data_IF_398209742469
#
_entry.id   IF_398209742469
#
_cell.length_a   1.000
_cell.length_b   1.000
_cell.length_c   1.000
_cell.angle_alpha   90.00
_cell.angle_beta   90.00
_cell.angle_gamma   90.00
#
_symmetry.space_group_name_H-M   'P 1'
#
loop_
_entity.id
_entity.type
_entity.pdbx_description
1 polymer ?
#
# COMPACT_ATOMS: atom_id res chain seq x y z
N UNK A 1 -3.79 29.36 -37.30
CA UNK A 1 -2.95 28.77 -37.84
C UNK A 1 -1.80 28.54 -36.64
N UNK A 2 -1.84 27.47 -36.11
CA UNK A 2 -1.08 27.33 -34.51
C UNK A 2 -1.89 27.86 -33.51
N UNK A 3 -1.87 27.35 -32.23
CA UNK A 3 -1.69 25.85 -31.93
C UNK A 3 -2.02 25.91 -30.39
N UNK A 4 -2.18 24.63 -29.74
CA UNK A 4 -3.53 24.46 -28.45
C UNK A 4 -2.02 23.98 -27.68
N UNK A 5 -1.90 25.01 -26.37
CA UNK A 5 -0.49 24.35 -25.74
C UNK A 5 -1.37 24.26 -24.47
N UNK A 6 -2.19 23.04 -24.08
CA UNK A 6 -1.73 21.97 -23.17
C UNK A 6 -2.06 22.40 -21.56
N UNK A 7 -2.74 21.37 -20.99
CA UNK A 7 -3.08 21.82 -19.86
C UNK A 7 -2.53 20.56 -18.72
N UNK A 8 -1.47 21.56 -17.85
CA UNK A 8 -0.82 20.39 -16.63
C UNK A 8 -1.37 19.66 -16.14
N UNK A 9 -1.30 18.16 -16.33
CA UNK A 9 -1.10 16.84 -15.67
C UNK A 9 -1.54 16.95 -14.49
N UNK A 10 -2.47 16.11 -13.95
CA UNK A 10 -2.65 15.77 -12.47
C UNK A 10 -2.10 14.96 -12.21
N UNK A 11 -1.45 15.05 -10.90
CA UNK A 11 -0.26 14.00 -10.41
C UNK A 11 -1.24 12.88 -10.02
N UNK A 12 -0.58 11.89 -10.23
CA UNK A 12 -0.16 10.22 -9.88
C UNK A 12 -1.16 9.63 -8.93
N UNK A 13 -2.53 9.02 -9.68
CA UNK A 13 -2.83 7.76 -8.78
C UNK A 13 -2.01 6.98 -8.84
N UNK A 14 -1.53 5.88 -7.54
CA UNK A 14 -1.03 5.12 -7.13
C UNK A 14 -0.36 4.14 -8.29
N UNK A 15 -0.22 3.82 -9.09
CA UNK A 15 0.46 2.15 -9.38
C UNK A 15 -0.35 1.03 -9.12
N UNK A 16 -1.63 0.69 -9.72
CA UNK A 16 -2.12 -0.69 -9.56
C UNK A 16 -1.76 -1.51 -10.60
N UNK A 17 -0.94 -2.37 -10.38
CA UNK A 17 -0.55 -3.74 -11.20
C UNK A 17 0.70 -3.73 -12.42
N UNK A 18 1.55 -4.20 -11.53
CA UNK A 18 2.46 -5.01 -12.52
C UNK A 18 1.51 -6.30 -12.69
N UNK A 19 1.43 -6.26 -13.61
CA UNK A 19 0.46 -7.55 -14.53
C UNK A 19 1.92 -7.70 -14.99
N UNK A 20 2.35 -8.75 -14.89
CA UNK A 20 3.73 -8.96 -15.21
C UNK A 20 3.01 -9.76 -16.49
N UNK A 21 4.48 -9.02 -17.66
CA UNK A 21 4.41 -8.99 -19.06
C UNK A 21 4.00 -10.16 -19.90
N UNK A 22 2.56 -10.03 -20.40
CA UNK A 22 2.56 -11.44 -21.30
C UNK A 22 3.35 -10.95 -22.65
N UNK A 23 4.18 -12.11 -21.97
CA UNK A 23 5.76 -12.37 -22.99
C UNK A 23 4.52 -13.07 -24.38
N UNK A 24 4.76 -11.95 -25.72
CA UNK A 24 4.77 -12.43 -26.65
C UNK A 24 4.59 -14.04 -27.31
N UNK A 25 3.48 -13.91 -27.15
CA UNK A 25 2.88 -15.54 -27.86
C UNK A 25 3.78 -15.56 -28.94
N UNK A 26 5.14 -15.64 -29.72
CA UNK A 26 5.63 -15.63 -30.78
C UNK A 26 5.73 -17.66 -30.97
N UNK A 27 5.26 -18.09 -31.91
CA UNK A 27 5.71 -19.35 -32.49
C UNK A 27 5.35 -20.61 -31.47
N UNK A 28 4.79 -21.67 -30.69
CA UNK A 28 5.00 -22.62 -30.47
C UNK A 28 5.40 -23.60 -30.73
N UNK A 29 6.81 -23.23 -30.41
CA UNK A 29 7.82 -24.42 -30.56
C UNK A 29 7.79 -25.42 -29.13
N UNK A 30 8.23 -26.59 -29.51
CA UNK A 30 8.02 -27.69 -28.31
C UNK A 30 8.46 -26.85 -27.17
N UNK A 31 7.67 -26.59 -25.86
CA UNK A 31 7.98 -25.71 -24.58
C UNK A 31 8.72 -27.22 -24.14
N UNK A 32 10.34 -27.60 -24.06
CA UNK A 32 10.86 -28.18 -23.44
C UNK A 32 11.20 -27.20 -21.95
N UNK A 33 10.73 -28.19 -20.89
CA UNK A 33 10.67 -28.03 -19.51
C UNK A 33 12.49 -27.99 -19.20
N UNK A 34 13.22 -26.76 -18.86
CA UNK A 34 14.11 -26.64 -18.78
C UNK A 34 14.46 -26.79 -17.20
N UNK A 35 15.75 -27.32 -16.52
CA UNK A 35 15.30 -26.81 -15.08
C UNK A 35 16.10 -25.75 -14.52
N UNK A 36 15.82 -25.19 -13.56
CA UNK A 36 16.07 -23.59 -12.87
C UNK A 36 17.43 -23.17 -13.39
N UNK A 37 17.64 -22.57 -13.34
CA UNK A 37 19.17 -21.79 -13.35
C UNK A 37 19.60 -22.19 -11.88
N UNK A 38 20.96 -22.53 -12.00
CA UNK A 38 21.53 -22.14 -10.76
C UNK A 38 21.33 -21.30 -9.43
N UNK A 39 20.94 -20.06 -10.28
CA UNK A 39 20.62 -18.81 -9.18
C UNK A 39 19.60 -19.05 -8.25
N UNK A 40 18.73 -20.31 -8.86
CA UNK A 40 17.39 -20.03 -7.84
C UNK A 40 17.47 -22.11 -7.21
N UNK A 41 17.82 -22.79 -7.90
CA UNK A 41 18.41 -24.10 -7.26
C UNK A 41 19.40 -24.00 -5.98
N UNK A 42 20.54 -23.03 -6.13
CA UNK A 42 21.26 -23.26 -4.54
C UNK A 42 20.58 -22.83 -3.28
N UNK A 43 19.58 -21.83 -4.27
CA UNK A 43 18.70 -21.33 -2.87
C UNK A 43 17.63 -22.28 -1.84
N UNK A 44 16.86 -23.10 -3.07
CA UNK A 44 15.85 -24.15 -2.58
C UNK A 44 16.91 -25.64 -2.29
N UNK A 45 18.19 -25.92 -2.49
CA UNK A 45 18.55 -26.72 -1.93
C UNK A 45 19.17 -26.41 -0.70
N UNK A 46 19.98 -25.56 -0.19
CA UNK A 46 20.11 -24.80 1.34
C UNK A 46 19.01 -24.42 1.85
N UNK A 47 17.72 -24.19 1.42
CA UNK A 47 17.02 -24.10 2.22
C UNK A 47 16.49 -25.91 2.35
N UNK A 48 16.55 -26.44 1.66
CA UNK A 48 15.45 -27.84 1.89
C UNK A 48 16.82 -28.72 3.28
N UNK A 49 18.29 -27.87 2.70
CA UNK A 49 19.36 -28.71 3.78
C UNK A 49 18.79 -28.34 5.24
N UNK A 50 18.64 -26.98 5.34
CA UNK A 50 18.25 -26.39 6.72
C UNK A 50 17.24 -26.41 7.30
N UNK A 51 16.16 -27.37 6.57
CA UNK A 51 15.09 -27.82 7.14
C UNK A 51 15.40 -29.25 7.37
N UNK A 52 15.79 -29.97 7.24
CA UNK A 52 16.49 -31.43 7.52
C UNK A 52 17.54 -31.09 8.87
N UNK A 53 17.98 -30.07 8.97
CA UNK A 53 19.57 -30.38 10.03
C UNK A 53 18.00 -29.61 10.72
N UNK A 54 17.63 -28.70 10.83
CA UNK A 54 16.36 -28.08 12.26
C UNK A 54 16.00 -28.94 12.43
N UNK A 55 15.07 -30.03 11.62
CA UNK A 55 14.29 -31.21 12.00
C UNK A 55 14.89 -31.96 13.21
N UNK A 56 16.20 -32.51 12.18
CA UNK A 56 17.08 -32.95 13.05
C UNK A 56 17.57 -32.38 14.69
N UNK A 57 17.79 -31.37 14.39
CA UNK A 57 17.91 -31.00 15.69
C UNK A 57 17.27 -30.87 16.77
N UNK A 58 15.83 -31.00 16.60
CA UNK A 58 14.92 -31.15 17.43
C UNK A 58 14.29 -31.94 17.56
N UNK A 59 14.48 -33.62 17.05
CA UNK A 59 13.65 -34.56 17.61
C UNK A 59 13.56 -35.55 18.39
N UNK A 60 12.53 -35.53 19.45
CA UNK A 60 11.94 -35.91 20.25
C UNK A 60 12.59 -37.08 20.66
N UNK A 61 13.94 -37.49 20.31
CA UNK A 61 14.20 -38.98 20.88
C UNK A 61 15.06 -39.26 22.17
N UNK A 62 15.73 -38.01 22.52
CA UNK A 62 16.07 -37.60 23.33
C UNK A 62 15.89 -36.33 24.08
N UNK A 63 15.70 -35.96 25.16
CA UNK A 63 16.39 -34.65 25.72
C UNK A 63 16.93 -33.44 25.31
N UNK A 64 18.15 -34.24 25.08
CA UNK A 64 19.37 -33.41 24.78
C UNK A 64 18.99 -33.18 23.48
N UNK A 65 18.35 -33.28 21.96
CA UNK A 65 18.37 -33.50 21.11
C UNK A 65 16.81 -32.51 21.51
N UNK A 66 16.34 -31.51 22.33
CA UNK A 66 15.63 -30.26 21.97
C UNK A 66 15.95 -29.20 22.19
N UNK A 67 17.35 -28.69 21.67
CA UNK A 67 18.60 -27.81 21.74
C UNK A 67 17.65 -26.39 21.55
N UNK A 68 16.60 -26.59 20.25
CA UNK A 68 16.13 -25.11 19.70
C UNK A 68 14.94 -24.73 21.06
N UNK A 69 14.66 -25.92 21.48
CA UNK A 69 13.26 -25.96 23.02
C UNK A 69 14.23 -25.11 24.13
N UNK A 70 14.47 -25.51 24.42
CA UNK A 70 15.86 -24.91 25.71
C UNK A 70 16.62 -23.47 25.49
N UNK A 71 17.06 -23.62 24.07
CA UNK A 71 17.22 -22.14 23.41
C UNK A 71 16.58 -21.21 23.92
N UNK A 72 15.03 -21.31 23.29
CA UNK A 72 13.61 -20.32 23.19
C UNK A 72 13.28 -20.36 24.46
N UNK A 73 12.82 -20.99 25.58
CA UNK A 73 12.76 -21.19 26.67
C UNK A 73 13.01 -19.76 27.29
N UNK A 74 14.52 -19.31 27.15
CA UNK A 74 14.13 -18.07 27.76
C UNK A 74 13.54 -16.90 27.71
N UNK A 75 13.29 -17.03 26.48
CA UNK A 75 12.13 -16.31 25.54
C UNK A 75 11.04 -15.78 25.78
N UNK A 76 10.09 -17.01 25.68
CA UNK A 76 9.19 -17.29 26.46
C UNK A 76 9.23 -16.88 27.53
N UNK A 77 9.69 -16.91 28.66
CA UNK A 77 9.42 -16.62 30.51
C UNK A 77 8.97 -17.73 30.55
N UNK A 78 9.22 -18.79 30.35
CA UNK A 78 9.09 -20.28 30.78
C UNK A 78 7.24 -20.53 31.26
N UNK A 79 6.30 -20.10 29.90
CA UNK A 79 5.20 -19.90 30.06
C UNK A 79 5.02 -21.05 29.17
N UNK A 80 5.67 -22.07 28.65
CA UNK A 80 5.21 -23.50 28.64
C UNK A 80 3.83 -24.38 29.54
N UNK A 81 3.03 -24.29 29.24
CA UNK A 81 1.85 -25.11 29.75
C UNK A 81 2.80 -26.92 29.32
N UNK A 82 3.01 -27.16 30.51
CA UNK A 82 3.78 -28.76 30.58
C UNK A 82 2.66 -29.38 30.43
N UNK A 83 1.58 -29.90 29.20
CA UNK A 83 0.95 -31.01 29.00
C UNK A 83 1.68 -32.45 29.26
N UNK A 84 1.38 -32.56 30.76
CA UNK A 84 1.78 -34.29 31.63
C UNK A 84 0.70 -35.12 30.49
N UNK A 85 1.13 -35.15 29.15
CA UNK A 85 0.13 -36.50 28.54
C UNK A 85 1.31 -37.31 28.41
N UNK A 86 0.51 -38.59 28.88
CA UNK A 86 1.15 -39.89 29.04
C UNK A 86 2.13 -40.30 27.65
N UNK A 87 2.90 -41.00 27.88
CA UNK A 87 4.19 -41.58 26.33
C UNK A 87 3.29 -42.08 25.61
N UNK A 88 1.89 -42.91 26.03
CA UNK A 88 1.40 -43.40 25.07
C UNK A 88 0.07 -42.32 24.48
N UNK A 89 -0.57 -41.58 25.06
CA UNK A 89 -1.29 -40.76 24.77
C UNK A 89 -0.07 -40.05 22.97
N UNK A 90 1.42 -39.31 23.50
CA UNK A 90 1.74 -38.86 22.15
C UNK A 90 1.74 -39.57 20.99
N UNK A 91 2.29 -40.89 21.53
CA UNK A 91 2.44 -41.90 20.21
C UNK A 91 1.08 -41.80 19.55
N UNK A 92 -0.04 -42.33 20.39
CA UNK A 92 -1.16 -41.79 19.53
C UNK A 92 -1.32 -40.82 18.47
N UNK A 93 -1.65 -39.47 19.37
CA UNK A 93 -1.61 -38.73 18.62
C UNK A 93 -0.81 -38.08 17.51
N UNK A 94 0.35 -38.84 17.41
CA UNK A 94 1.32 -39.01 16.47
C UNK A 94 0.77 -39.33 15.17
N UNK A 95 0.61 -40.78 15.64
CA UNK A 95 0.29 -41.49 14.70
C UNK A 95 -0.89 -41.33 14.11
N UNK A 96 -2.20 -40.53 15.03
CA UNK A 96 -3.17 -40.43 14.03
C UNK A 96 -3.35 -39.02 13.21
N UNK A 97 -2.32 -38.00 13.59
CA UNK A 97 -1.71 -37.29 12.88
C UNK A 97 -1.18 -37.84 11.91
N UNK A 98 -0.42 -38.87 11.56
CA UNK A 98 1.03 -39.62 10.07
C UNK A 98 -0.68 -40.09 9.54
N UNK A 99 -1.81 -40.69 10.21
CA UNK A 99 -2.57 -41.47 9.40
C UNK A 99 -3.33 -40.23 8.77
N UNK A 100 -3.89 -39.25 9.14
CA UNK A 100 -4.26 -37.85 8.44
C UNK A 100 -4.03 -37.23 7.62
N UNK A 101 -2.57 -36.87 7.68
CA UNK A 101 -1.42 -36.81 6.79
C UNK A 101 -1.65 -37.70 5.27
N UNK A 102 -1.35 -39.02 5.72
CA UNK A 102 -1.85 -40.05 4.76
C UNK A 102 -2.98 -40.16 4.05
N UNK A 103 -3.87 -39.70 4.78
CA UNK A 103 -5.22 -40.06 3.91
C UNK A 103 -5.34 -38.28 3.26
N UNK A 104 -5.04 -37.18 4.02
CA UNK A 104 -5.14 -35.76 2.80
C UNK A 104 -3.94 -36.44 1.45
N UNK A 105 -3.32 -37.05 1.67
CA UNK A 105 -2.24 -36.56 0.48
C UNK A 105 -2.92 -37.78 -0.46
N UNK A 106 -3.28 -38.87 -0.10
CA UNK A 106 -4.20 -39.81 -1.16
C UNK A 106 -5.29 -39.17 -1.86
N UNK A 107 -6.40 -38.34 -0.92
CA UNK A 107 -7.07 -37.84 -1.25
C UNK A 107 -7.15 -37.19 -2.42
N UNK A 108 -5.54 -35.93 -2.19
CA UNK A 108 -5.02 -35.15 -3.28
C UNK A 108 -4.33 -35.86 -4.60
N UNK A 109 -3.82 -37.23 -4.56
CA UNK A 109 -3.25 -37.56 -5.80
C UNK A 109 -4.87 -38.71 -6.40
N UNK A 110 -5.51 -39.10 -5.67
CA UNK A 110 -6.76 -39.91 -6.33
C UNK A 110 -7.62 -38.47 -7.18
N UNK A 111 -7.64 -37.03 -6.42
CA UNK A 111 -8.37 -36.11 -7.12
C UNK A 111 -7.92 -35.46 -8.28
N UNK A 112 -6.10 -35.21 -8.16
CA UNK A 112 -5.57 -34.05 -9.21
C UNK A 112 -4.78 -35.46 -10.00
N UNK A 113 -3.62 -36.36 -9.50
CA UNK A 113 -3.18 -37.20 -10.15
C UNK A 113 -4.03 -38.55 -11.35
N UNK A 114 -4.93 -38.89 -10.30
CA UNK A 114 -5.61 -40.09 -10.90
C UNK A 114 -7.50 -39.54 -11.24
N UNK A 115 -7.80 -38.09 -11.01
CA UNK A 115 -8.49 -37.82 -11.51
C UNK A 115 -10.22 -39.02 -11.95
N UNK A 116 -9.91 -39.51 -10.36
CA UNK A 116 -10.83 -40.79 -10.15
C UNK A 116 -12.00 -39.99 -9.30
N UNK A 117 -11.86 -38.09 -8.55
CA UNK A 117 -12.52 -37.93 -7.74
C UNK A 117 -12.79 -36.55 -8.26
N UNK A 118 -14.14 -36.25 -8.68
CA UNK A 118 -14.47 -34.88 -9.18
C UNK A 118 -13.99 -33.25 -8.71
N UNK A 119 -13.18 -32.73 -9.37
CA UNK A 119 -12.43 -31.89 -8.73
C UNK A 119 -13.54 -30.43 -8.17
N UNK A 120 -14.61 -30.20 -8.74
CA UNK A 120 -15.71 -29.76 -8.21
C UNK A 120 -15.89 -29.71 -6.76
N UNK A 121 -15.55 -30.72 -6.16
CA UNK A 121 -15.83 -30.79 -4.53
C UNK A 121 -15.09 -30.34 -3.79
N UNK A 122 -13.92 -29.80 -4.20
CA UNK A 122 -12.61 -28.97 -3.61
C UNK A 122 -12.62 -27.57 -3.89
N UNK A 123 -13.13 -27.61 -5.24
CA UNK A 123 -12.73 -26.17 -5.95
C UNK A 123 -14.28 -25.37 -5.74
N UNK A 124 -14.97 -25.56 -4.55
CA UNK A 124 -15.75 -24.32 -4.05
C UNK A 124 -15.59 -22.99 -4.75
N UNK A 125 -17.10 -22.02 -5.54
CA UNK A 125 -16.21 -20.94 -5.88
C UNK A 125 -15.54 -20.04 -4.32
N UNK A 126 -16.23 -19.97 -3.34
CA UNK A 126 -15.95 -19.51 -2.09
C UNK A 126 -14.59 -19.62 -1.75
N UNK A 127 -13.62 -21.11 -2.34
CA UNK A 127 -12.42 -21.05 -2.05
C UNK A 127 -11.63 -20.63 -2.78
N UNK A 128 -12.06 -21.12 -4.31
CA UNK A 128 -11.65 -20.46 -5.38
C UNK A 128 -10.79 -19.32 -5.41
N UNK A 129 -11.72 -18.05 -4.61
CA UNK A 129 -12.29 -16.84 -3.95
C UNK A 129 -11.69 -16.61 -3.20
N UNK A 130 -10.94 -17.07 -2.31
CA UNK A 130 -10.37 -16.99 -0.89
C UNK A 130 -11.26 -16.83 -0.02
N UNK A 131 -11.97 -17.15 0.23
CA UNK A 131 -13.42 -16.52 0.54
C UNK A 131 -13.91 -15.11 0.82
N UNK A 132 -13.46 -14.95 -0.58
CA UNK A 132 -14.30 -13.55 -0.65
C UNK A 132 -13.39 -12.30 -0.07
N UNK A 133 -12.50 -12.61 0.05
CA UNK A 133 -11.33 -11.41 1.59
C UNK A 133 -10.66 -10.45 0.52
N UNK A 134 -10.29 -11.23 -0.31
CA UNK A 134 -9.78 -10.09 -1.06
C UNK A 134 -10.34 -9.17 -2.13
N UNK A 135 -11.36 -10.14 -2.89
CA UNK A 135 -12.22 -9.30 -3.07
C UNK A 135 -13.17 -8.11 -2.49
N UNK A 136 -13.74 -7.86 -1.32
CA UNK A 136 -14.13 -7.11 -0.22
C UNK A 136 -12.88 -6.14 0.29
N UNK A 137 -12.08 -6.65 0.80
CA UNK A 137 -10.97 -5.40 0.77
C UNK A 137 -10.46 -4.55 -0.43
N UNK A 138 -10.60 -4.98 -1.75
CA UNK A 138 -10.76 -4.33 -3.36
C UNK A 138 -11.62 -3.70 -3.36
N UNK A 139 -12.84 -4.23 -2.90
CA UNK A 139 -14.18 -3.27 -3.22
C UNK A 139 -14.34 -2.23 -2.08
N UNK A 140 -13.47 -2.23 -0.99
CA UNK A 140 -13.98 -1.02 0.24
C UNK A 140 -12.68 -0.35 0.05
N UNK A 141 -11.18 -0.32 -0.77
CA UNK A 141 -10.44 0.15 -0.58
C UNK A 141 -10.19 0.99 -2.02
N UNK A 142 -10.41 0.34 -2.88
CA UNK A 142 -10.16 1.04 -4.34
C UNK A 142 -11.47 1.48 -4.97
N UNK A 143 -12.84 1.00 -3.94
CA UNK A 143 -14.18 1.36 -4.63
C UNK A 143 -14.30 2.75 -3.43
N UNK A 144 -15.01 2.33 -2.40
CA UNK A 144 -15.75 3.58 -1.59
C UNK A 144 -14.27 4.58 -0.73
N UNK A 145 -13.08 3.72 -0.50
CA UNK A 145 -12.04 4.54 0.17
C UNK A 145 -11.51 5.49 -1.21
N UNK A 146 -11.38 4.81 -2.15
CA UNK A 146 -10.53 5.91 -3.52
C UNK A 146 -11.74 7.07 -3.68
N UNK A 147 -13.04 6.34 -3.67
CA UNK A 147 -13.99 7.70 -4.19
C UNK A 147 -13.95 8.76 -2.60
N UNK A 148 -13.72 8.60 -1.63
CA UNK A 148 -13.65 9.51 -0.79
C UNK A 148 -12.20 10.06 -0.86
N UNK A 149 -11.13 9.83 -0.83
CA UNK A 149 -9.83 10.40 -1.26
C UNK A 149 -10.10 11.57 -2.25
N UNK A 150 -10.33 10.73 -3.03
CA UNK A 150 -10.75 11.62 -4.24
C UNK A 150 -11.70 13.18 -4.44
N UNK A 151 -12.93 12.88 -3.33
CA UNK A 151 -13.48 13.79 -3.12
C UNK A 151 -12.73 14.85 -2.28
N UNK A 152 -12.13 14.34 -1.19
CA UNK A 152 -10.80 15.44 -0.37
C UNK A 152 -9.78 16.18 -0.77
N UNK A 153 -9.52 15.40 -1.95
CA UNK A 153 -8.02 16.20 -3.03
C UNK A 153 -9.49 17.10 -4.29
N UNK A 154 -10.23 16.82 -4.45
CA UNK A 154 -10.65 17.61 -5.07
C UNK A 154 -11.35 19.00 -4.23
N UNK A 155 -11.80 19.03 -3.16
CA UNK A 155 -12.11 20.23 -2.82
C UNK A 155 -10.88 21.11 -1.87
N UNK A 156 -9.82 20.10 -1.49
CA UNK A 156 -8.43 20.62 -1.82
C UNK A 156 -7.84 21.40 -3.19
N UNK A 157 -8.06 21.35 -4.07
CA UNK A 157 -7.94 21.40 -5.24
C UNK A 157 -8.80 23.22 -5.41
N UNK A 158 -9.95 22.55 -5.29
CA UNK A 158 -10.94 23.65 -5.82
C UNK A 158 -11.12 25.07 -4.90
N UNK A 159 -11.16 24.52 -3.63
CA UNK A 159 -11.66 25.50 -2.02
C UNK A 159 -10.46 26.16 -1.56
N UNK A 160 -9.77 25.38 -1.34
CA UNK A 160 -8.09 25.75 -0.91
C UNK A 160 -7.12 26.59 -1.56
N UNK A 161 -6.61 25.98 -2.85
CA UNK A 161 -6.13 26.58 -3.82
C UNK A 161 -6.74 28.11 -4.46
N UNK A 162 -7.86 27.57 -4.78
CA UNK A 162 -9.02 28.36 -4.93
C UNK A 162 -9.05 29.86 -4.44
N UNK A 163 -8.78 29.50 -3.27
CA UNK A 163 -8.47 30.57 -1.86
C UNK A 163 -7.78 31.22 -2.25
N UNK A 164 -7.15 30.52 -1.91
CA UNK A 164 -5.03 31.18 -2.23
C UNK A 164 -4.45 32.20 -3.43
N UNK A 165 -4.88 31.30 -4.37
CA UNK A 165 -5.30 32.08 -5.71
C UNK A 165 -6.19 33.23 -6.19
N UNK A 166 -7.24 32.93 -5.17
CA UNK A 166 -8.35 34.10 -5.13
C UNK A 166 -7.38 35.32 -4.69
N UNK A 167 -7.21 35.08 -3.26
CA UNK A 167 -6.22 36.00 -2.68
C UNK A 167 -5.10 37.26 -3.24
N UNK A 168 -4.45 35.98 -3.76
CA UNK A 168 -3.08 36.12 -4.53
C UNK A 168 -3.89 37.30 -6.26
N UNK A 169 -5.07 37.02 -6.79
CA UNK A 169 -5.55 37.69 -7.25
C UNK A 169 -6.29 39.22 -6.96
N UNK A 170 -6.19 39.50 -5.70
CA UNK A 170 -7.22 40.58 -5.42
C UNK A 170 -6.21 41.33 -5.39
N UNK A 171 -4.97 40.50 -4.61
CA UNK A 171 -3.37 41.77 -4.14
C UNK A 171 -3.00 42.22 -6.07
N UNK A 172 -3.40 41.22 -6.94
CA UNK A 172 -2.35 41.71 -7.83
C UNK A 172 -3.27 43.10 -8.69
N UNK A 173 -4.34 42.56 -8.15
CA UNK A 173 -5.40 43.55 -9.12
C UNK A 173 -5.81 44.80 -8.62
N UNK A 174 -5.19 45.12 -7.10
CA UNK A 174 -5.12 46.36 -6.21
C UNK A 174 -3.98 47.42 -6.46
N UNK A 175 -2.84 46.48 -6.63
CA UNK A 175 -1.57 47.01 -7.31
C UNK A 175 -1.75 47.33 -8.46
N UNK A 176 -2.33 46.71 -9.30
CA UNK A 176 -2.59 47.45 -10.60
C UNK A 176 -3.20 48.30 -10.82
N UNK A 177 -4.45 48.46 -10.47
CA UNK A 177 -5.12 49.88 -9.62
C UNK A 177 -4.61 50.84 -9.48
N UNK A 178 -3.67 50.71 -8.45
CA UNK A 178 -2.62 51.92 -7.60
C UNK A 178 -1.61 52.37 -8.38
N UNK A 179 -0.91 51.13 -9.36
CA UNK A 179 -0.16 51.83 -10.62
C UNK A 179 -0.58 52.30 -11.30
N UNK A 180 -1.52 52.53 -11.94
CA UNK A 180 -2.06 53.43 -12.84
C UNK A 180 -2.87 54.59 -12.18
N UNK A 181 -2.80 55.06 -11.03
CA UNK A 181 -2.46 56.38 -10.00
C UNK A 181 -1.19 56.92 -10.46
N UNK A 182 -0.01 56.07 -10.50
CA UNK A 182 1.33 56.66 -10.82
C UNK A 182 1.80 56.74 -11.99
N UNK A 183 1.07 57.90 -12.66
CA UNK A 183 1.16 58.53 -13.77
C UNK A 183 2.01 59.25 -14.24
N UNK A 184 3.48 59.27 -13.22
CA UNK A 184 3.99 60.06 -13.59
C UNK A 184 4.63 61.81 -13.55
N UNK A 185 3.28 62.17 -13.95
CA UNK A 185 2.97 63.66 -13.90
C UNK A 185 2.71 64.74 -12.41
N UNK A 186 4.17 65.35 -12.61
CA UNK A 186 4.39 66.03 -11.26
C UNK A 186 3.15 67.42 -11.15
N UNK A 187 2.18 67.61 -11.70
CA UNK A 187 1.01 68.10 -11.52
C UNK A 187 0.22 67.42 -10.34
N UNK A 188 0.26 65.67 -10.70
CA UNK A 188 -0.59 65.17 -10.33
C UNK A 188 -0.23 65.30 -8.80
N UNK A 189 0.91 64.58 -8.80
CA UNK A 189 1.92 64.61 -7.24
C UNK A 189 1.60 65.82 -6.58
N UNK A 190 1.28 67.05 -7.34
CA UNK A 190 1.33 68.69 -6.86
C UNK A 190 0.02 68.82 -5.56
N UNK A 191 -1.14 68.19 -6.32
CA UNK A 191 -2.49 68.57 -5.83
C UNK A 191 -2.35 67.22 -5.16
N UNK A 192 -1.81 65.37 -5.28
CA UNK A 192 -2.15 64.79 -3.69
C UNK A 192 -1.50 65.42 -2.89
N UNK A 193 0.06 66.10 -2.46
CA UNK A 193 0.64 66.80 -1.97
C UNK A 193 -0.19 67.57 -0.87
N UNK A 194 -0.70 68.82 -1.80
CA UNK A 194 -2.11 69.37 -1.29
C UNK A 194 -3.17 69.24 -0.21
N UNK A 195 -3.35 68.01 -1.39
CA UNK A 195 -4.59 67.61 -0.34
C UNK A 195 -4.49 66.98 0.70
N UNK A 196 -3.02 66.22 0.65
CA UNK A 196 -2.46 65.46 2.19
C UNK A 196 -1.96 65.96 2.60
N UNK A 197 -1.69 67.60 3.14
CA UNK A 197 -1.28 68.40 3.70
C UNK A 197 -2.49 69.31 4.31
N UNK A 198 -3.57 69.85 3.31
CA UNK A 198 -4.92 69.77 4.16
C UNK A 198 -5.73 69.03 5.38
N UNK A 199 -5.55 67.80 4.51
CA UNK A 199 -5.86 66.89 5.42
C UNK A 199 -5.49 66.73 6.66
N UNK A 200 -3.88 66.76 6.82
CA UNK A 200 -3.30 66.56 7.69
C UNK A 200 -3.17 67.91 8.70
N UNK A 201 -3.51 68.88 8.03
CA UNK A 201 -3.90 70.55 9.52
C UNK A 201 -5.69 70.12 9.70
N UNK A 202 -6.04 69.55 8.81
CA UNK A 202 -8.03 69.23 9.57
C UNK A 202 -7.75 68.52 10.72
N UNK A 203 -6.90 66.83 10.41
CA UNK A 203 -6.90 66.32 11.46
C UNK A 203 -6.12 66.56 12.87
N UNK A 204 -4.62 67.77 12.90
CA UNK A 204 -4.22 68.35 13.40
C UNK A 204 -5.06 69.46 14.12
N UNK A 205 -5.59 70.28 13.86
CA UNK A 205 -6.57 71.16 14.56
C UNK A 205 -7.68 70.25 15.17
N UNK A 206 -8.54 69.18 14.40
CA UNK A 206 -9.58 68.27 15.08
C UNK A 206 -8.61 67.21 16.20
N UNK A 207 -7.78 67.14 16.00
CA UNK A 207 -6.90 66.45 17.46
C UNK A 207 -6.97 67.43 19.10
N UNK A 208 -6.20 68.38 18.23
CA UNK A 208 -5.42 69.70 19.00
C UNK A 208 -7.16 70.46 20.10
N UNK A 209 -7.99 70.49 19.38
CA UNK A 209 -9.11 70.92 19.88
C UNK A 209 -9.77 69.58 20.81
N UNK A 210 -9.87 68.85 20.67
CA UNK A 210 -10.31 68.00 21.43
C UNK A 210 -9.12 67.62 22.91
#
# INVERSE_FOLDING_TARGET
>A
AGDAGDAGDAGDAGDAGDAGDAGDAGDAGEIHPHESPWTMTLPLVALAFLSLVGGFIQLPFSSSTKRLEHWLEPATFHNETHLHLSSSTLWILALLALVSVAIGIGVGISTYLKEKIDRQIFEKPSLVNAWYFDSAVSKFMGGSGSKAFTAVAKFDKEVIDGAVDGTGQIVKKTASILRRSQNGLVRTYALGIGIGAVGLLIWFLTRTTL
#
